data_IF_953576031609
#
_entry.id   IF_953576031609
#
_cell.length_a   1.000
_cell.length_b   1.000
_cell.length_c   1.000
_cell.angle_alpha   90.00
_cell.angle_beta   90.00
_cell.angle_gamma   90.00
#
_symmetry.space_group_name_H-M   'P 1'
#
loop_
_entity.id
_entity.type
_entity.pdbx_description
1 polymer ?
#
# COMPACT_ATOMS: atom_id res chain seq x y z
N UNK A 1 21.06 -28.38 1.83
CA UNK A 1 20.84 -28.50 0.83
C UNK A 1 19.13 -28.01 0.46
N UNK A 2 18.80 -27.46 0.06
CA UNK A 2 17.73 -26.31 -0.45
C UNK A 2 16.39 -27.11 -0.98
N UNK A 3 15.11 -27.04 -0.40
CA UNK A 3 14.10 -28.04 -0.47
C UNK A 3 13.18 -27.21 -0.24
N UNK A 4 11.40 -27.60 -0.12
CA UNK A 4 9.95 -27.63 -0.32
C UNK A 4 9.40 -28.40 0.70
N UNK A 5 8.78 -28.34 1.94
CA UNK A 5 7.79 -29.37 2.60
C UNK A 5 7.03 -29.83 1.46
N UNK A 6 6.91 -31.21 0.93
CA UNK A 6 5.50 -32.02 0.55
C UNK A 6 4.59 -31.94 1.81
N UNK A 7 4.83 -32.31 3.02
CA UNK A 7 3.66 -32.80 3.81
C UNK A 7 4.49 -32.94 5.45
N UNK A 8 3.28 -32.92 5.83
CA UNK A 8 3.85 -34.05 7.49
C UNK A 8 2.70 -33.76 8.47
N UNK A 9 2.49 -35.17 8.47
CA UNK A 9 1.62 -35.55 9.30
C UNK A 9 1.96 -35.92 10.92
N UNK A 10 1.28 -34.97 11.26
CA UNK A 10 1.22 -34.67 13.11
C UNK A 10 0.81 -36.15 13.71
N UNK A 11 0.73 -37.28 13.06
CA UNK A 11 -0.02 -37.98 14.12
C UNK A 11 1.28 -39.12 13.89
N UNK A 12 1.94 -38.93 12.93
CA UNK A 12 3.13 -40.01 12.69
C UNK A 12 4.66 -39.70 12.87
N UNK A 13 4.28 -38.06 13.36
CA UNK A 13 5.29 -37.11 13.64
C UNK A 13 6.78 -36.93 12.46
N UNK A 14 5.96 -37.25 11.18
CA UNK A 14 7.13 -37.35 9.88
C UNK A 14 6.37 -37.00 9.08
N UNK A 15 7.64 -36.28 8.15
CA UNK A 15 7.19 -35.60 6.78
C UNK A 15 8.44 -36.01 5.36
N UNK A 16 7.72 -35.06 4.69
CA UNK A 16 8.32 -35.48 3.09
C UNK A 16 9.71 -34.16 2.80
N UNK A 17 10.47 -33.94 2.43
CA UNK A 17 11.06 -32.48 1.75
C UNK A 17 11.19 -33.38 0.01
N UNK A 18 10.44 -32.03 -0.57
CA UNK A 18 11.48 -32.26 -1.92
C UNK A 18 12.59 -31.48 -2.08
N UNK A 19 13.61 -31.60 -2.35
CA UNK A 19 15.14 -30.97 -2.47
C UNK A 19 14.88 -30.32 -4.42
N UNK A 20 15.68 -29.31 -4.18
CA UNK A 20 15.52 -28.84 -5.84
C UNK A 20 15.98 -29.19 -6.86
N UNK A 21 16.74 -30.59 -6.40
CA UNK A 21 17.42 -31.47 -7.66
C UNK A 21 15.94 -32.80 -7.83
N UNK A 22 14.99 -32.12 -7.14
CA UNK A 22 13.80 -33.33 -7.22
C UNK A 22 13.62 -34.94 -6.92
N UNK A 23 15.24 -34.43 -6.09
CA UNK A 23 14.90 -35.68 -4.92
C UNK A 23 13.97 -35.56 -3.50
N UNK A 24 13.75 -36.73 -3.70
CA UNK A 24 12.73 -36.62 -2.06
C UNK A 24 13.67 -37.12 -0.91
N UNK A 25 13.36 -36.94 0.19
CA UNK A 25 13.79 -37.15 1.57
C UNK A 25 13.01 -36.52 2.77
N UNK A 26 12.95 -38.26 3.02
CA UNK A 26 11.92 -38.11 4.45
C UNK A 26 12.39 -37.47 5.89
N UNK A 27 11.75 -36.76 6.81
CA UNK A 27 11.78 -36.32 7.83
C UNK A 27 11.28 -36.43 9.32
N UNK A 28 11.75 -36.46 10.29
CA UNK A 28 10.82 -36.80 11.72
C UNK A 28 10.99 -35.18 12.50
N UNK A 29 10.06 -35.22 13.24
CA UNK A 29 10.09 -34.17 14.01
C UNK A 29 11.35 -33.56 14.73
N UNK A 30 11.97 -34.98 15.46
CA UNK A 30 12.98 -34.18 15.68
C UNK A 30 14.01 -34.14 15.40
N UNK A 31 14.15 -33.85 13.71
CA UNK A 31 15.36 -33.38 12.86
C UNK A 31 14.84 -31.65 12.60
N UNK A 32 13.74 -31.06 13.19
CA UNK A 32 13.06 -30.27 12.93
C UNK A 32 13.48 -29.17 14.05
N UNK A 33 14.26 -28.02 13.03
CA UNK A 33 14.88 -26.40 13.89
C UNK A 33 14.36 -25.61 13.81
N UNK A 34 12.85 -25.53 13.48
CA UNK A 34 11.99 -24.16 13.56
C UNK A 34 11.06 -24.04 14.45
N UNK A 35 10.85 -22.78 14.74
CA UNK A 35 9.86 -22.20 16.22
C UNK A 35 8.53 -22.82 15.47
N UNK A 36 8.31 -22.51 14.30
CA UNK A 36 6.65 -23.04 14.15
C UNK A 36 6.70 -24.22 13.73
N UNK A 37 5.60 -25.09 13.58
CA UNK A 37 5.27 -26.81 13.31
C UNK A 37 5.82 -26.39 11.40
N UNK A 38 6.17 -27.78 11.31
CA UNK A 38 6.33 -27.55 9.49
C UNK A 38 5.35 -27.86 8.53
N UNK A 39 5.19 -27.10 7.87
CA UNK A 39 4.07 -26.69 7.14
C UNK A 39 4.66 -27.05 5.66
N UNK A 40 3.33 -27.91 4.87
CA UNK A 40 3.23 -27.94 3.50
C UNK A 40 3.51 -26.57 2.18
N UNK A 41 4.74 -26.43 1.59
CA UNK A 41 5.17 -25.46 0.97
C UNK A 41 6.09 -24.71 1.65
N UNK A 42 6.26 -24.80 2.44
CA UNK A 42 7.66 -24.01 3.48
C UNK A 42 8.74 -24.24 3.19
N UNK A 43 9.45 -23.66 2.40
CA UNK A 43 11.07 -23.88 2.15
C UNK A 43 11.91 -23.92 3.21
N UNK A 44 13.09 -24.91 3.25
CA UNK A 44 14.04 -24.78 4.06
C UNK A 44 15.47 -25.13 3.85
N UNK A 45 16.47 -25.15 4.58
CA UNK A 45 17.49 -25.67 4.47
C UNK A 45 17.99 -26.95 4.94
N UNK A 46 18.13 -27.94 4.90
CA UNK A 46 18.47 -29.36 5.23
C UNK A 46 19.89 -29.96 5.00
N UNK A 47 20.07 -30.87 5.95
CA UNK A 47 21.47 -31.97 5.70
C UNK A 47 20.64 -32.88 4.89
N UNK A 48 21.22 -33.74 3.93
CA UNK A 48 20.64 -34.54 3.03
C UNK A 48 21.32 -35.90 3.58
N UNK A 49 21.10 -37.16 4.22
CA UNK A 49 22.14 -37.89 4.32
C UNK A 49 21.07 -39.01 3.71
N UNK A 50 21.72 -40.20 2.66
CA UNK A 50 20.83 -41.37 2.38
C UNK A 50 19.71 -40.90 2.13
N UNK A 51 18.91 -40.40 1.71
CA UNK A 51 17.54 -39.93 1.41
C UNK A 51 16.59 -39.95 2.97
N UNK A 52 17.55 -39.41 3.94
CA UNK A 52 16.30 -38.58 4.98
C UNK A 52 17.15 -37.21 4.82
N UNK A 53 16.57 -36.16 5.56
CA UNK A 53 16.75 -34.84 5.57
C UNK A 53 17.02 -34.70 7.45
N UNK A 54 18.17 -34.08 7.67
CA UNK A 54 18.76 -33.94 9.02
C UNK A 54 18.77 -31.98 9.25
N UNK A 55 18.77 -31.79 10.51
CA UNK A 55 19.06 -30.51 10.84
C UNK A 55 18.24 -29.28 9.45
N UNK A 56 17.04 -29.12 9.91
CA UNK A 56 16.17 -28.96 8.84
C UNK A 56 15.67 -27.30 9.32
N UNK A 57 15.95 -26.24 8.85
CA UNK A 57 16.43 -25.06 9.19
C UNK A 57 14.98 -24.41 8.08
N UNK A 58 14.07 -23.84 9.14
CA UNK A 58 12.93 -23.06 8.11
C UNK A 58 13.61 -21.98 7.39
N UNK A 59 13.89 -21.67 6.12
CA UNK A 59 14.45 -20.36 5.18
C UNK A 59 13.35 -19.40 5.11
N UNK A 60 13.13 -18.44 6.45
CA UNK A 60 12.51 -17.42 6.71
C UNK A 60 12.13 -16.42 5.32
N UNK A 61 11.87 -16.82 4.29
CA UNK A 61 11.37 -16.10 3.49
C UNK A 61 9.67 -16.28 3.36
N UNK A 62 9.43 -15.03 4.15
CA UNK A 62 7.59 -14.32 3.09
C UNK A 62 7.38 -15.22 2.11
N UNK A 63 6.60 -16.27 1.65
CA UNK A 63 6.96 -16.92 0.29
C UNK A 63 6.15 -16.02 -0.59
N UNK A 64 6.76 -14.77 -0.72
CA UNK A 64 6.17 -14.08 -2.05
C UNK A 64 5.90 -14.99 -3.55
N UNK A 65 6.81 -15.91 -2.98
CA UNK A 65 6.45 -17.00 -4.69
C UNK A 65 5.67 -18.07 -4.40
N UNK A 66 4.64 -17.71 -3.36
CA UNK A 66 3.06 -18.44 -3.46
C UNK A 66 1.97 -18.02 -4.13
N UNK A 67 2.70 -16.10 -4.47
CA UNK A 67 1.22 -15.71 -5.08
C UNK A 67 2.12 -16.54 -6.49
N UNK A 68 1.53 -17.43 -6.81
CA UNK A 68 1.34 -17.81 -8.49
C UNK A 68 0.20 -17.42 -8.58
N UNK A 69 0.20 -15.88 -9.45
CA UNK A 69 -0.83 -15.37 -10.36
C UNK A 69 -1.62 -15.86 -11.48
N UNK A 70 -2.29 -16.92 -11.57
CA UNK A 70 -2.23 -17.48 -13.24
C UNK A 70 -2.62 -16.07 -14.16
N UNK A 71 -2.24 -15.54 -14.85
CA UNK A 71 -2.40 -14.27 -15.75
C UNK A 71 -2.62 -15.15 -17.31
N UNK A 72 -2.60 -16.07 -17.58
CA UNK A 72 -2.41 -17.24 -18.58
C UNK A 72 -4.19 -16.63 -19.42
N UNK A 73 -4.64 -16.34 -18.75
CA UNK A 73 -5.99 -16.03 -19.25
C UNK A 73 -6.68 -14.33 -19.90
N UNK A 74 -5.43 -13.64 -18.83
CA UNK A 74 -5.62 -12.25 -19.40
C UNK A 74 -4.65 -12.15 -20.92
N UNK A 75 -3.05 -12.62 -21.04
CA UNK A 75 -2.37 -12.85 -22.14
C UNK A 75 -2.65 -13.40 -23.23
N UNK A 76 -4.44 -14.35 -23.49
CA UNK A 76 -5.04 -14.44 -24.44
C UNK A 76 -5.08 -13.30 -25.78
N UNK A 77 -5.06 -11.80 -24.91
CA UNK A 77 -5.08 -11.02 -25.97
C UNK A 77 -4.14 -9.78 -26.21
N UNK A 78 -3.94 -9.20 -27.50
CA UNK A 78 -2.32 -8.59 -27.69
C UNK A 78 -2.38 -7.56 -26.51
N UNK A 79 -3.47 -6.75 -26.07
CA UNK A 79 -3.78 -6.22 -25.45
C UNK A 79 -4.14 -6.38 -23.32
N UNK A 80 -4.03 -7.45 -23.35
CA UNK A 80 -4.08 -8.01 -22.32
C UNK A 80 -2.30 -8.44 -21.88
N UNK A 81 -1.69 -8.48 -22.99
CA UNK A 81 -0.14 -8.88 -22.60
C UNK A 81 0.41 -7.38 -22.10
N UNK A 82 -0.14 -6.45 -22.77
CA UNK A 82 0.55 -5.17 -23.00
C UNK A 82 -0.06 -4.32 -21.24
N UNK A 83 -1.27 -5.21 -21.01
CA UNK A 83 -1.28 -4.37 -19.44
C UNK A 83 -0.81 -5.60 -18.57
N UNK A 84 -0.45 -6.52 -18.33
CA UNK A 84 0.36 -7.27 -17.46
C UNK A 84 1.92 -6.68 -17.81
N UNK A 85 2.38 -6.33 -18.64
CA UNK A 85 3.36 -5.96 -18.77
C UNK A 85 3.76 -4.85 -17.95
N UNK A 86 2.57 -3.49 -18.05
CA UNK A 86 2.69 -2.65 -16.92
C UNK A 86 2.63 -3.37 -15.68
N UNK A 87 2.09 -3.93 -15.16
CA UNK A 87 2.43 -4.53 -13.61
C UNK A 87 3.11 -5.22 -13.30
N UNK A 88 4.00 -6.09 -14.07
CA UNK A 88 5.52 -6.56 -14.09
C UNK A 88 7.03 -5.92 -14.55
N UNK A 89 6.22 -4.94 -15.29
CA UNK A 89 8.27 -4.31 -15.68
C UNK A 89 8.06 -3.40 -14.74
N UNK A 90 6.99 -2.42 -13.70
CA UNK A 90 7.01 -1.48 -13.42
C UNK A 90 6.25 -1.43 -12.05
N UNK A 91 6.82 -0.86 -10.76
CA UNK A 91 5.90 -0.67 -9.64
C UNK A 91 5.01 0.56 -9.90
N UNK A 92 5.17 1.36 -10.97
CA UNK A 92 4.43 2.49 -11.42
C UNK A 92 2.91 2.46 -10.99
N UNK A 93 2.72 1.64 -11.82
CA UNK A 93 1.01 1.70 -12.09
C UNK A 93 0.69 0.91 -10.86
N UNK A 94 0.81 -0.10 -10.29
CA UNK A 94 0.00 -0.48 -9.41
C UNK A 94 0.06 0.81 -8.25
N UNK A 95 1.18 1.09 -7.76
CA UNK A 95 1.28 2.47 -7.18
C UNK A 95 0.06 3.22 -7.41
N UNK A 96 0.59 3.77 -8.74
CA UNK A 96 -0.59 5.28 -9.53
C UNK A 96 -2.41 4.53 -8.81
N UNK A 97 -2.33 3.35 -9.26
CA UNK A 97 -4.14 2.73 -8.84
C UNK A 97 -3.89 2.56 -7.64
N UNK A 98 -3.22 2.39 -6.51
CA UNK A 98 -3.48 2.14 -5.45
C UNK A 98 -3.89 3.73 -4.95
N UNK A 99 -2.83 5.09 -5.36
CA UNK A 99 -3.11 6.33 -4.75
C UNK A 99 -4.52 6.75 -5.24
N UNK A 100 -4.99 6.32 -6.70
CA UNK A 100 -6.27 6.42 -7.35
C UNK A 100 -7.22 5.99 -6.14
N UNK A 101 -6.92 4.86 -6.03
CA UNK A 101 -8.07 4.09 -4.60
C UNK A 101 -8.52 4.84 -3.00
N UNK A 102 -6.95 5.44 -2.72
CA UNK A 102 -6.90 5.65 -1.38
C UNK A 102 -7.59 7.54 -1.96
N UNK A 103 -7.57 8.22 -2.54
CA UNK A 103 -8.15 9.18 -2.96
C UNK A 103 -9.77 9.12 -2.76
N UNK A 104 -10.44 7.90 -3.10
CA UNK A 104 -11.36 7.36 -2.62
C UNK A 104 -11.87 6.67 -1.24
N UNK A 105 -11.38 6.62 -0.87
CA UNK A 105 -11.23 5.65 0.66
C UNK A 105 -11.79 7.35 1.60
N UNK A 106 -12.10 6.74 2.65
CA UNK A 106 -12.45 7.77 3.56
C UNK A 106 -11.39 8.20 4.08
N UNK A 107 -11.15 9.85 4.33
CA UNK A 107 -9.96 10.78 4.34
C UNK A 107 -10.25 11.46 6.23
N UNK A 108 -11.35 11.71 6.28
CA UNK A 108 -11.49 12.14 7.08
C UNK A 108 -13.09 11.16 7.89
N UNK A 109 -12.47 10.91 9.55
CA UNK A 109 -13.93 9.97 9.79
C UNK A 109 -14.62 10.85 11.37
N UNK A 110 -15.36 11.24 11.14
CA UNK A 110 -16.15 12.08 12.67
C UNK A 110 -17.58 11.02 12.79
N UNK A 111 -17.82 10.84 13.85
CA UNK A 111 -18.56 10.04 14.34
C UNK A 111 -20.73 10.61 13.88
N UNK A 112 -20.51 11.99 13.21
CA UNK A 112 -21.85 12.46 12.17
C UNK A 112 -21.56 11.88 10.75
N UNK A 113 -20.19 12.35 10.47
CA UNK A 113 -20.28 12.19 8.71
C UNK A 113 -18.59 11.39 8.68
N UNK A 114 -18.60 11.25 7.22
CA UNK A 114 -17.11 10.03 7.37
C UNK A 114 -17.12 10.81 5.47
N UNK A 115 -15.95 11.73 5.16
CA UNK A 115 -15.58 12.41 4.01
C UNK A 115 -14.01 12.23 3.30
N UNK A 116 -14.59 11.49 1.81
CA UNK A 116 -13.50 10.98 1.23
C UNK A 116 -12.61 12.00 0.29
N UNK A 117 -11.23 12.06 0.09
CA UNK A 117 -10.54 12.76 -0.52
C UNK A 117 -10.87 14.15 -1.28
N UNK A 118 -12.06 13.20 -2.43
CA UNK A 118 -12.94 14.32 -2.90
C UNK A 118 -14.29 15.22 -1.99
N UNK A 119 -14.89 14.48 -1.19
CA UNK A 119 -16.09 14.74 -0.75
C UNK A 119 -15.57 16.19 0.65
N UNK A 120 -14.04 16.08 0.94
CA UNK A 120 -13.42 17.73 1.66
C UNK A 120 -14.19 18.45 1.23
N UNK A 121 -14.64 18.76 0.01
CA UNK A 121 -15.13 20.04 -0.82
C UNK A 121 -16.12 20.63 0.48
N UNK A 122 -17.05 19.69 0.31
CA UNK A 122 -18.64 20.36 0.72
C UNK A 122 -18.44 20.55 2.42
N UNK A 123 -17.39 19.62 3.00
CA UNK A 123 -17.39 20.13 4.50
C UNK A 123 -16.55 21.24 4.85
N UNK A 124 -15.84 22.19 3.47
CA UNK A 124 -15.19 23.39 4.08
C UNK A 124 -16.29 24.11 3.35
N UNK A 125 -16.96 24.00 2.37
CA UNK A 125 -17.79 24.63 1.95
C UNK A 125 -18.65 25.15 3.43
N UNK A 126 -18.78 24.39 4.00
CA UNK A 126 -20.37 24.59 4.85
C UNK A 126 -19.52 25.05 6.02
N UNK A 127 -18.09 24.91 6.39
CA UNK A 127 -17.54 25.71 7.35
C UNK A 127 -17.47 26.82 6.67
N UNK A 128 -16.92 27.04 5.35
CA UNK A 128 -16.75 28.45 4.89
C UNK A 128 -17.95 29.54 4.80
N UNK A 129 -18.81 28.73 4.92
CA UNK A 129 -20.71 29.51 5.42
C UNK A 129 -20.31 29.53 7.04
N UNK A 130 -20.37 28.60 7.59
CA UNK A 130 -20.57 29.08 8.71
C UNK A 130 -19.73 30.35 9.34
N UNK A 131 -18.73 30.09 9.14
CA UNK A 131 -17.51 31.37 9.13
C UNK A 131 -17.53 32.98 8.65
N UNK A 132 -18.29 33.07 7.58
CA UNK A 132 -18.61 33.94 7.06
C UNK A 132 -20.02 35.02 7.57
N UNK A 133 -20.79 33.62 8.60
CA UNK A 133 -21.70 34.29 9.15
C UNK A 133 -20.85 34.75 10.56
N UNK A 134 -20.02 34.31 10.81
CA UNK A 134 -18.93 34.80 12.12
C UNK A 134 -18.38 36.24 11.92
N UNK A 135 -17.77 35.99 10.62
CA UNK A 135 -17.36 37.33 10.26
C UNK A 135 -18.22 38.32 10.20
N UNK A 136 -19.32 38.54 9.53
CA UNK A 136 -20.46 39.67 9.76
C UNK A 136 -20.71 39.88 10.88
N UNK A 137 -20.29 39.08 12.40
CA UNK A 137 -19.98 39.46 13.53
C UNK A 137 -18.51 40.38 14.11
N UNK A 138 -17.48 40.44 13.03
CA UNK A 138 -16.43 41.10 13.43
C UNK A 138 -14.89 39.45 14.00
N UNK A 139 -15.54 38.30 12.93
CA UNK A 139 -14.18 37.39 13.19
C UNK A 139 -13.30 37.01 12.36
N UNK A 140 -12.26 36.51 12.47
CA UNK A 140 -11.44 36.53 11.06
C UNK A 140 -11.20 35.61 10.48
N UNK A 141 -11.63 35.84 9.70
CA UNK A 141 -11.78 34.80 7.77
C UNK A 141 -10.49 34.66 7.27
N UNK A 142 -9.42 35.04 7.19
CA UNK A 142 -8.81 35.49 6.27
C UNK A 142 -7.61 34.15 6.52
N UNK A 143 -8.11 33.12 7.59
CA UNK A 143 -7.51 32.05 7.46
C UNK A 143 -8.54 31.11 6.53
N UNK A 144 -9.49 31.39 6.30
CA UNK A 144 -10.09 30.29 5.70
C UNK A 144 -10.05 30.34 4.43
N UNK A 145 -10.45 31.60 4.07
CA UNK A 145 -9.93 31.49 2.03
C UNK A 145 -8.99 30.51 1.67
N UNK A 146 -7.28 30.84 2.81
CA UNK A 146 -6.44 30.40 2.29
C UNK A 146 -6.01 29.17 2.36
N UNK A 147 -7.10 28.26 3.38
CA UNK A 147 -7.33 26.49 3.46
C UNK A 147 -7.91 26.75 2.00
N UNK A 148 -9.03 27.29 1.69
CA UNK A 148 -10.40 26.59 0.52
C UNK A 148 -9.10 26.71 -0.62
N UNK A 149 -8.40 27.58 -1.06
CA UNK A 149 -7.19 27.84 -1.87
C UNK A 149 -6.46 26.41 -2.12
N UNK A 150 -5.58 26.12 -0.71
CA UNK A 150 -4.89 24.95 -0.31
C UNK A 150 -5.81 23.61 -0.69
N UNK A 151 -6.95 23.47 -0.69
CA UNK A 151 -7.56 22.44 -0.94
C UNK A 151 -8.10 21.87 -2.07
N UNK A 152 -7.98 23.10 -3.45
CA UNK A 152 -7.45 22.71 -4.71
C UNK A 152 -6.30 21.79 -5.47
N UNK A 153 -5.26 22.13 -4.27
CA UNK A 153 -3.96 20.97 -4.70
C UNK A 153 -4.53 19.47 -3.99
N UNK A 154 -5.59 19.40 -3.50
CA UNK A 154 -6.12 17.83 -3.39
C UNK A 154 -6.16 16.98 -4.36
N UNK A 155 -6.36 17.58 -5.60
CA UNK A 155 -6.41 17.41 -7.15
C UNK A 155 -5.73 16.71 -7.96
N UNK A 156 -4.40 17.20 -7.04
CA UNK A 156 -2.72 16.99 -7.84
C UNK A 156 -2.63 15.73 -7.26
N UNK A 157 -3.40 14.45 -6.64
CA UNK A 157 -3.07 13.68 -6.42
C UNK A 157 -3.59 12.38 -7.46
N UNK A 158 -4.52 13.16 -7.51
CA UNK A 158 -5.37 11.60 -8.35
C UNK A 158 -4.76 12.37 -10.20
N UNK A 159 -4.46 13.15 -10.50
CA UNK A 159 -4.35 13.77 -11.34
C UNK A 159 -2.90 13.31 -12.07
N UNK A 160 -1.98 13.59 -10.67
CA UNK A 160 -0.58 12.99 -11.31
C UNK A 160 -0.51 11.68 -11.52
N UNK A 161 -1.57 10.63 -10.42
CA UNK A 161 -1.98 9.13 -10.60
C UNK A 161 -1.83 8.93 -12.05
N UNK A 162 -2.81 9.55 -12.61
CA UNK A 162 -3.03 9.54 -14.29
C UNK A 162 -1.98 9.95 -15.20
N UNK A 163 -1.25 11.13 -14.82
CA UNK A 163 -0.15 10.86 -15.66
C UNK A 163 0.38 9.77 -15.67
N UNK A 164 0.93 9.55 -14.31
CA UNK A 164 1.62 8.49 -14.34
C UNK A 164 1.42 7.19 -15.02
N UNK A 165 0.09 6.86 -14.91
CA UNK A 165 -0.78 5.64 -15.61
C UNK A 165 -0.51 6.12 -17.36
N UNK A 166 -0.62 7.45 -17.55
CA UNK A 166 -0.38 7.32 -18.94
C UNK A 166 1.44 6.85 -19.37
N UNK A 167 1.70 7.53 -18.49
CA UNK A 167 3.39 7.53 -18.94
C UNK A 167 4.33 6.62 -18.84
N UNK A 168 3.79 5.40 -18.31
CA UNK A 168 3.55 3.94 -18.04
C UNK A 168 3.29 3.37 -19.55
N UNK A 169 2.07 4.01 -19.91
CA UNK A 169 1.82 2.91 -21.26
C UNK A 169 2.51 3.53 -22.62
N UNK A 170 2.80 4.70 -22.06
CA UNK A 170 3.46 5.38 -23.40
C UNK A 170 5.16 5.11 -23.48
N UNK A 171 5.64 4.30 -22.72
CA UNK A 171 6.69 3.45 -22.53
C UNK A 171 7.98 4.75 -22.22
N UNK A 172 7.74 5.89 -21.43
CA UNK A 172 8.28 6.84 -21.15
C UNK A 172 8.67 6.92 -19.96
N UNK A 173 10.33 7.86 -19.86
CA UNK A 173 10.82 7.57 -18.58
C UNK A 173 9.50 7.64 -17.18
N UNK A 174 9.55 6.95 -16.54
CA UNK A 174 8.98 7.00 -15.56
C UNK A 174 9.01 7.53 -13.96
N UNK A 175 10.60 7.98 -13.90
CA UNK A 175 11.08 8.50 -12.67
C UNK A 175 10.42 9.69 -12.01
N UNK A 176 10.50 10.75 -13.21
CA UNK A 176 9.99 12.39 -12.87
C UNK A 176 8.39 11.58 -12.63
N UNK A 177 7.46 11.25 -13.43
CA UNK A 177 5.92 11.24 -12.97
C UNK A 177 6.15 10.32 -11.62
N UNK A 178 6.87 9.49 -11.33
CA UNK A 178 6.44 8.61 -9.81
C UNK A 178 6.81 9.28 -8.81
N UNK A 179 8.26 10.45 -8.77
CA UNK A 179 7.96 11.71 -7.78
C UNK A 179 7.53 12.30 -7.67
N UNK A 180 6.49 12.84 -8.86
CA UNK A 180 5.96 13.93 -8.93
C UNK A 180 4.25 13.47 -8.06
N UNK A 181 3.96 12.43 -8.45
CA UNK A 181 2.70 11.75 -8.01
C UNK A 181 2.68 11.43 -6.52
N UNK A 182 3.62 10.74 -5.84
CA UNK A 182 4.42 10.84 -4.80
C UNK A 182 4.48 11.95 -3.74
N UNK A 183 4.85 13.13 -4.42
CA UNK A 183 5.15 14.06 -4.06
C UNK A 183 3.37 14.49 -3.43
N UNK A 184 2.74 14.52 -4.31
CA UNK A 184 1.38 15.41 -4.87
C UNK A 184 0.14 14.60 -3.59
N UNK A 185 0.60 13.11 -3.51
CA UNK A 185 0.08 12.19 -2.53
C UNK A 185 0.31 12.54 -1.13
N UNK A 186 1.64 12.64 -0.87
CA UNK A 186 1.80 13.18 0.50
C UNK A 186 0.96 14.50 0.68
N UNK A 187 1.65 15.51 -0.17
CA UNK A 187 1.06 16.77 0.42
C UNK A 187 -0.74 16.59 -0.10
N UNK A 188 -1.42 15.96 -0.82
CA UNK A 188 -2.79 15.69 -0.43
C UNK A 188 -3.28 14.53 1.19
N UNK A 189 -2.28 14.16 1.20
CA UNK A 189 -2.50 13.64 2.88
C UNK A 189 -2.12 14.58 4.12
N UNK A 190 -1.09 15.37 4.05
CA UNK A 190 -0.94 16.59 4.28
C UNK A 190 -1.83 17.95 4.80
N UNK A 191 -2.31 17.62 3.63
CA UNK A 191 -3.55 19.11 3.35
C UNK A 191 -5.07 18.11 4.59
N UNK A 192 -5.02 17.23 4.69
CA UNK A 192 -6.29 16.29 5.37
C UNK A 192 -5.60 16.52 6.72
N UNK A 193 -4.62 16.46 7.38
CA UNK A 193 -4.28 16.64 8.75
C UNK A 193 -4.17 17.88 8.60
N UNK A 194 -4.09 18.94 7.98
CA UNK A 194 -3.78 20.70 8.13
C UNK A 194 -5.40 20.78 8.48
N UNK A 195 -6.41 19.86 7.51
CA UNK A 195 -7.77 20.90 7.56
C UNK A 195 -8.06 20.09 9.11
N UNK A 196 -7.89 18.69 9.52
CA UNK A 196 -8.31 18.29 10.90
C UNK A 196 -7.65 19.40 11.98
N UNK A 197 -6.48 20.23 11.58
CA UNK A 197 -5.86 20.88 12.37
C UNK A 197 -6.92 21.96 12.69
N UNK A 198 -6.72 22.25 11.72
CA UNK A 198 -7.90 23.81 11.66
C UNK A 198 -9.21 23.48 11.93
N UNK A 199 -9.88 22.75 12.15
CA UNK A 199 -11.27 21.98 12.62
C UNK A 199 -11.14 22.53 14.09
N UNK A 200 -10.19 21.70 14.34
CA UNK A 200 -9.54 21.64 16.15
C UNK A 200 -9.37 23.08 16.51
N UNK A 201 -8.40 23.81 15.70
CA UNK A 201 -8.21 25.36 16.22
C UNK A 201 -9.42 26.13 16.49
N UNK A 202 -10.83 25.48 15.83
CA UNK A 202 -12.37 26.17 15.78
C UNK A 202 -13.09 25.87 17.05
N UNK A 203 -12.61 24.95 17.63
CA UNK A 203 -13.44 24.67 18.64
C UNK A 203 -12.46 25.09 20.00
N UNK A 204 -13.51 25.60 21.20
CA UNK A 204 -13.70 25.78 22.32
C UNK A 204 -13.02 24.45 23.24
N UNK A 205 -12.14 25.02 23.86
CA UNK A 205 -11.13 23.81 24.99
C UNK A 205 -11.65 22.78 25.51
N UNK A 206 -12.81 23.22 25.84
CA UNK A 206 -13.85 22.16 26.46
C UNK A 206 -14.36 21.14 25.62
N UNK A 207 -14.51 21.58 24.35
CA UNK A 207 -15.42 21.01 22.96
C UNK A 207 -13.97 20.25 22.66
N UNK A 208 -12.72 20.44 22.39
CA UNK A 208 -11.96 20.36 21.87
C UNK A 208 -11.19 18.33 22.25
N UNK A 209 -11.49 18.06 23.38
CA UNK A 209 -11.19 16.68 23.57
C UNK A 209 -12.14 16.06 23.30
N UNK A 210 -13.71 16.05 23.46
CA UNK A 210 -14.61 15.76 22.38
C UNK A 210 -14.31 15.42 21.40
N UNK A 211 -14.09 16.47 20.10
CA UNK A 211 -13.80 16.42 19.12
C UNK A 211 -12.46 16.18 18.70
N UNK A 212 -10.98 15.61 19.23
CA UNK A 212 -10.15 15.08 18.82
C UNK A 212 -10.41 13.81 19.12
N UNK A 213 -11.05 13.20 19.87
CA UNK A 213 -11.41 11.96 20.07
C UNK A 213 -12.80 11.50 18.95
N UNK A 214 -13.15 11.81 18.34
CA UNK A 214 -14.27 11.63 17.33
C UNK A 214 -13.74 12.21 16.08
N UNK A 215 -12.80 12.69 15.97
CA UNK A 215 -12.20 13.21 14.82
C UNK A 215 -10.82 12.91 14.08
N UNK A 216 -11.09 11.64 13.67
CA UNK A 216 -10.00 10.46 13.35
C UNK A 216 -9.45 10.84 12.29
N UNK A 217 -8.11 10.45 11.42
CA UNK A 217 -7.47 10.78 10.05
C UNK A 217 -8.32 8.97 9.47
N UNK A 218 -8.48 8.81 8.23
CA UNK A 218 -9.11 7.78 8.03
C UNK A 218 -7.95 6.68 7.17
N UNK A 219 -8.40 5.72 7.06
CA UNK A 219 -7.33 4.86 6.40
C UNK A 219 -6.66 5.13 5.45
N UNK A 220 -7.50 6.02 4.52
CA UNK A 220 -7.23 6.75 3.24
C UNK A 220 -5.87 7.52 3.03
N UNK A 221 -5.86 8.28 4.18
CA UNK A 221 -4.76 9.65 3.99
C UNK A 221 -3.32 8.41 5.00
N UNK A 222 -3.58 7.66 5.85
CA UNK A 222 -2.56 6.64 5.77
C UNK A 222 -2.15 5.38 4.49
N UNK A 223 -2.83 5.32 3.99
CA UNK A 223 -2.36 4.65 2.63
C UNK A 223 -1.79 5.91 1.31
N UNK A 224 -1.87 6.95 1.63
CA UNK A 224 -1.23 8.08 0.55
C UNK A 224 -0.27 8.40 1.10
N UNK A 225 0.34 8.76 2.52
CA UNK A 225 1.25 8.38 3.17
C UNK A 225 2.42 7.49 3.08
N UNK A 226 1.96 5.86 2.78
CA UNK A 226 2.94 4.61 2.35
C UNK A 226 2.91 4.74 1.19
N UNK A 227 1.99 5.15 0.20
CA UNK A 227 2.25 4.92 -1.43
C UNK A 227 2.69 5.66 -2.09
N UNK A 228 2.72 6.96 -1.13
CA UNK A 228 3.45 8.62 -1.58
C UNK A 228 4.93 8.71 -1.57
N UNK A 229 5.22 7.81 -0.25
CA UNK A 229 6.74 7.38 0.21
C UNK A 229 7.00 6.26 -0.61
N UNK A 230 6.27 5.34 -1.03
CA UNK A 230 6.79 4.08 -1.94
C UNK A 230 7.17 4.53 -3.73
N UNK A 231 6.35 5.72 -3.90
CA UNK A 231 6.39 6.12 -5.01
C UNK A 231 7.82 6.66 -5.15
N UNK A 232 8.07 7.94 -4.14
CA UNK A 232 9.71 8.40 -4.12
C UNK A 232 10.15 7.68 -3.93
N UNK A 233 10.25 6.42 -3.64
CA UNK A 233 11.70 5.52 -3.25
C UNK A 233 11.77 4.81 -4.26
N UNK A 234 10.71 4.38 -5.36
CA UNK A 234 10.93 3.86 -6.79
C UNK A 234 11.12 4.55 -7.31
N UNK A 235 10.79 6.01 -7.64
CA UNK A 235 11.27 6.54 -8.31
C UNK A 235 12.81 7.40 -8.14
N UNK A 236 13.34 7.34 -6.85
CA UNK A 236 15.13 7.25 -6.92
C UNK A 236 15.59 6.05 -6.64
N UNK A 237 14.73 5.05 -7.42
CA UNK A 237 15.45 3.41 -7.47
C UNK A 237 15.32 2.79 -6.64
N UNK A 238 15.59 3.24 -5.24
CA UNK A 238 15.74 2.29 -4.27
C UNK A 238 14.40 0.76 -3.90
N UNK A 239 13.41 1.18 -4.40
CA UNK A 239 12.70 0.36 -4.76
C UNK A 239 12.27 -0.68 -5.99
N UNK A 240 12.85 -1.32 -6.06
CA UNK A 240 12.87 -2.45 -7.38
C UNK A 240 11.34 -3.58 -7.19
N UNK A 241 10.52 -3.55 -8.67
CA UNK A 241 9.34 -4.22 -8.62
C UNK A 241 9.90 -6.04 -8.13
N UNK A 242 9.91 -6.80 -7.62
CA UNK A 242 10.20 -8.18 -7.47
C UNK A 242 9.52 -8.85 -8.40
N UNK A 243 8.75 -8.22 -9.15
CA UNK A 243 7.89 -9.52 -10.42
C UNK A 243 8.84 -9.03 -12.21
N UNK A 244 9.66 -7.65 -12.05
CA UNK A 244 10.26 -7.56 -12.72
C UNK A 244 11.58 -8.67 -12.81
N UNK A 245 10.95 -9.79 -13.94
CA UNK A 245 12.20 -10.71 -14.31
C UNK A 245 13.84 -9.78 -14.85
N UNK A 246 14.37 -10.40 -14.17
CA UNK A 246 16.31 -9.72 -14.63
C UNK A 246 16.16 -10.55 -15.95
N UNK A 247 16.44 -9.08 -16.84
CA UNK A 247 17.18 -9.05 -18.11
C UNK A 247 18.80 -9.23 -17.40
#
# INVERSE_FOLDING_TARGET
MKGKILGFNQSEGSGAITAEDGSRHRFLTEDWRGEKPPAAGMAVDFDGESGTARDIYPVGGVALDSIKVDLSGITASPEGTRVVALFTRSLATPLALGVLLACFMTALSSPVQSATLLGLGQIVDQLSMASAAGGMMGADTSGMGTMQALLVLRFAAPLAALWLINAAWRGKSEKLPMLATGAAAILAALLVVGLRAAILSMAPDFLREQLTAGISLGFGVWLLFLLGGALIAAGLGKVRNPLAKGE
#
